data_IF_544159557389
#
_entry.id   IF_544159557389
#
_cell.length_a   1.000
_cell.length_b   1.000
_cell.length_c   1.000
_cell.angle_alpha   90.00
_cell.angle_beta   90.00
_cell.angle_gamma   90.00
#
_symmetry.space_group_name_H-M   'P 1'
#
loop_
_entity.id
_entity.type
_entity.pdbx_description
1 polymer ?
#
# COMPACT_ATOMS: atom_id res chain seq x y z
N UNK A 1 6.04 -1.37 -66.31
CA UNK A 1 5.57 -0.89 -65.26
C UNK A 1 4.52 -1.34 -64.40
N UNK A 2 5.20 -2.01 -63.19
CA UNK A 2 4.82 -2.52 -61.92
C UNK A 2 4.17 -1.73 -61.01
N UNK A 3 2.38 -2.17 -61.27
CA UNK A 3 1.56 -1.93 -60.30
C UNK A 3 2.41 -2.35 -59.06
N UNK A 4 2.46 -1.60 -57.62
CA UNK A 4 2.46 -1.48 -56.63
C UNK A 4 1.51 -2.49 -56.24
N UNK A 5 2.12 -3.79 -55.30
CA UNK A 5 1.27 -4.83 -54.61
C UNK A 5 1.04 -3.99 -53.21
N UNK A 6 -0.53 -3.52 -53.46
CA UNK A 6 -1.47 -2.93 -52.18
C UNK A 6 -1.31 -4.31 -50.68
N UNK A 7 -0.43 -4.03 -49.93
CA UNK A 7 -0.56 -4.60 -48.94
C UNK A 7 -1.74 -4.87 -48.27
N UNK A 8 -2.15 -6.38 -48.82
CA UNK A 8 -3.63 -6.99 -47.89
C UNK A 8 -2.85 -6.77 -46.37
N UNK A 9 -4.15 -5.65 -45.96
CA UNK A 9 -4.39 -5.43 -44.92
C UNK A 9 -4.70 -6.92 -44.16
N UNK A 10 -3.51 -7.13 -43.22
CA UNK A 10 -3.89 -8.34 -41.86
C UNK A 10 -5.72 -7.82 -41.57
N UNK A 11 -6.10 -9.12 -41.42
CA UNK A 11 -7.02 -8.90 -40.37
C UNK A 11 -7.54 -8.52 -39.40
N UNK A 12 -7.67 -7.41 -39.22
CA UNK A 12 -7.09 -6.88 -37.63
C UNK A 12 -8.15 -7.92 -36.70
N UNK A 13 -7.24 -8.32 -36.53
CA UNK A 13 -7.93 -9.15 -35.30
C UNK A 13 -8.31 -8.22 -34.17
N UNK A 14 -9.71 -8.72 -33.58
CA UNK A 14 -10.33 -7.99 -32.84
C UNK A 14 -10.10 -8.67 -31.89
N UNK A 15 -8.93 -8.22 -30.74
CA UNK A 15 -8.56 -8.10 -29.50
C UNK A 15 -9.69 -7.83 -28.99
N UNK A 16 -10.35 -8.78 -27.70
CA UNK A 16 -11.36 -8.16 -27.10
C UNK A 16 -10.14 -7.15 -26.02
N UNK A 17 -10.73 -6.13 -25.43
CA UNK A 17 -10.35 -5.43 -24.87
C UNK A 17 -10.35 -5.88 -23.22
N UNK A 18 -10.83 -6.74 -23.04
CA UNK A 18 -10.00 -7.23 -21.70
C UNK A 18 -9.18 -8.43 -21.73
N UNK A 19 -8.19 -8.63 -23.00
CA UNK A 19 -7.39 -9.63 -23.57
C UNK A 19 -6.33 -8.14 -23.32
N UNK A 20 -6.60 -7.12 -23.54
CA UNK A 20 -5.48 -6.10 -23.34
C UNK A 20 -4.86 -5.98 -21.57
N UNK A 21 -6.27 -5.78 -20.99
CA UNK A 21 -5.99 -5.47 -19.05
C UNK A 21 -6.03 -6.66 -18.36
N UNK A 22 -6.20 -8.07 -19.16
CA UNK A 22 -6.21 -9.18 -18.16
C UNK A 22 -5.35 -10.27 -18.92
N UNK A 23 -4.30 -9.82 -20.40
CA UNK A 23 -3.94 -10.97 -20.91
C UNK A 23 -5.25 -11.90 -21.22
N UNK A 24 -4.63 -13.21 -22.37
CA UNK A 24 -4.51 -13.95 -22.68
C UNK A 24 -4.89 -15.54 -21.43
N UNK A 25 -6.12 -15.83 -21.38
CA UNK A 25 -6.17 -17.02 -20.73
C UNK A 25 -4.89 -18.13 -20.55
N UNK A 26 -3.97 -18.42 -19.66
CA UNK A 26 -2.81 -18.90 -19.39
C UNK A 26 -1.85 -18.18 -19.85
N UNK A 27 -1.23 -16.82 -19.78
CA UNK A 27 -0.82 -16.02 -20.74
C UNK A 27 0.46 -16.48 -19.25
N UNK A 28 -0.13 -15.40 -18.42
CA UNK A 28 0.12 -15.56 -16.97
C UNK A 28 1.24 -16.46 -16.61
N UNK A 29 0.46 -17.82 -16.64
CA UNK A 29 0.98 -18.99 -16.06
C UNK A 29 2.31 -19.05 -16.69
N UNK A 30 2.48 -19.18 -18.35
CA UNK A 30 3.50 -19.22 -19.35
C UNK A 30 4.77 -18.02 -18.75
N UNK A 31 4.16 -17.23 -18.94
CA UNK A 31 5.34 -15.93 -18.35
C UNK A 31 6.13 -16.10 -17.55
N UNK A 32 5.36 -16.37 -16.08
CA UNK A 32 5.65 -16.51 -14.59
C UNK A 32 6.31 -17.67 -15.07
N UNK A 33 6.11 -18.42 -15.24
CA UNK A 33 7.01 -20.04 -15.67
C UNK A 33 8.27 -19.73 -16.68
N UNK A 34 8.38 -18.67 -17.44
CA UNK A 34 9.42 -18.25 -17.66
C UNK A 34 10.61 -17.77 -16.82
N UNK A 35 9.64 -17.13 -15.96
CA UNK A 35 10.56 -16.45 -14.73
C UNK A 35 11.05 -17.20 -13.65
N UNK A 36 10.58 -18.54 -13.59
CA UNK A 36 10.95 -19.54 -12.87
C UNK A 36 10.33 -19.61 -11.80
N UNK A 37 8.57 -18.63 -11.90
CA UNK A 37 8.24 -18.50 -10.53
C UNK A 37 6.61 -19.31 -11.26
N UNK A 38 5.46 -19.21 -10.03
CA UNK A 38 4.55 -19.42 -9.99
C UNK A 38 3.38 -18.12 -9.90
N UNK A 39 2.19 -18.37 -10.64
CA UNK A 39 0.86 -17.22 -9.72
C UNK A 39 0.30 -17.74 -8.56
N UNK A 40 0.63 -18.71 -8.14
CA UNK A 40 0.33 -19.06 -6.52
C UNK A 40 1.75 -18.59 -5.42
N UNK A 41 2.60 -18.71 -6.27
CA UNK A 41 4.26 -17.92 -5.30
C UNK A 41 4.04 -16.46 -5.21
N UNK A 42 3.76 -15.63 -6.47
CA UNK A 42 3.13 -14.27 -6.67
C UNK A 42 2.33 -13.66 -5.68
N UNK A 43 1.01 -14.08 -6.03
CA UNK A 43 0.31 -14.62 -5.05
C UNK A 43 -0.15 -14.34 -3.66
N UNK A 44 0.88 -15.50 -2.89
CA UNK A 44 1.20 -15.46 -1.83
C UNK A 44 1.91 -14.19 -1.07
N UNK A 45 2.70 -14.02 -1.92
CA UNK A 45 4.23 -12.96 -1.80
C UNK A 45 3.57 -11.94 -1.50
N UNK A 46 2.66 -11.28 -2.17
CA UNK A 46 2.00 -10.26 -2.40
C UNK A 46 1.04 -10.24 -1.44
N UNK A 47 0.24 -11.45 -1.11
CA UNK A 47 -0.69 -11.00 -0.25
C UNK A 47 -0.15 -10.98 1.37
N UNK A 48 0.99 -11.61 1.41
CA UNK A 48 1.82 -11.76 2.38
C UNK A 48 2.58 -10.36 2.94
N UNK A 49 3.09 -9.76 1.73
CA UNK A 49 3.68 -8.47 1.74
C UNK A 49 2.68 -7.42 2.43
N UNK A 50 1.25 -7.17 1.48
CA UNK A 50 0.37 -6.98 1.87
C UNK A 50 -0.04 -6.54 3.46
N UNK A 51 -0.64 -8.06 3.72
CA UNK A 51 -0.91 -8.33 5.49
C UNK A 51 0.42 -7.84 6.47
N UNK A 52 1.54 -8.12 6.12
CA UNK A 52 2.72 -7.79 7.14
C UNK A 52 2.77 -5.52 7.15
N UNK A 53 2.54 -5.10 5.73
CA UNK A 53 2.48 -3.71 5.58
C UNK A 53 1.11 -3.18 6.33
N UNK A 54 0.16 -3.66 5.92
CA UNK A 54 -1.19 -3.42 6.67
C UNK A 54 -0.80 -3.54 8.43
N UNK A 55 -0.06 -4.65 8.96
CA UNK A 55 0.03 -5.01 10.25
C UNK A 55 0.40 -4.11 11.42
N UNK A 56 1.76 -4.03 10.27
CA UNK A 56 3.08 -3.39 10.89
C UNK A 56 2.50 -1.38 10.59
N UNK A 57 1.90 -0.86 10.42
CA UNK A 57 1.28 0.34 9.64
C UNK A 57 2.74 0.88 9.02
N UNK A 58 3.37 -0.37 8.45
CA UNK A 58 4.16 0.36 7.34
C UNK A 58 3.93 1.63 6.62
N UNK A 59 4.88 2.54 6.73
CA UNK A 59 4.32 3.67 5.88
C UNK A 59 3.36 4.56 6.24
N UNK A 60 2.59 4.23 7.46
CA UNK A 60 1.12 4.71 7.57
C UNK A 60 0.44 4.69 6.77
N UNK A 61 0.25 2.95 6.06
CA UNK A 61 -0.75 2.81 5.31
C UNK A 61 -1.93 3.01 6.35
N UNK A 62 -1.84 2.07 7.21
CA UNK A 62 -3.39 1.60 8.64
C UNK A 62 -3.74 3.30 8.65
N UNK A 63 -2.75 4.01 8.76
CA UNK A 63 -3.33 4.90 9.91
C UNK A 63 -3.90 5.71 8.33
N UNK A 64 -3.36 5.81 7.19
CA UNK A 64 -4.27 6.37 6.07
C UNK A 64 -5.68 6.13 5.87
N UNK A 65 -5.97 4.93 5.65
CA UNK A 65 -6.89 3.99 5.49
C UNK A 65 -8.13 4.21 6.65
N UNK A 66 -7.63 4.23 7.57
CA UNK A 66 -8.29 3.99 8.82
C UNK A 66 -8.85 6.03 9.12
N UNK A 67 -8.25 7.03 8.55
CA UNK A 67 -8.59 8.39 8.56
C UNK A 67 -9.61 8.81 7.49
N UNK A 68 -9.55 8.06 6.71
CA UNK A 68 -10.93 7.87 5.54
C UNK A 68 -12.12 7.81 6.09
N UNK A 69 -12.24 6.75 7.05
CA UNK A 69 -13.83 6.40 7.71
C UNK A 69 -13.20 6.70 8.81
N UNK A 70 -12.72 7.73 10.01
CA UNK A 70 -12.47 8.34 11.12
C UNK A 70 -13.45 7.82 12.70
N UNK A 71 -14.60 7.51 12.06
CA UNK A 71 -15.88 7.35 13.15
C UNK A 71 -15.96 5.59 13.21
N UNK A 72 -16.60 4.78 11.92
CA UNK A 72 -15.55 3.55 12.34
C UNK A 72 -14.61 2.79 13.16
N UNK A 73 -13.36 3.76 12.58
CA UNK A 73 -12.25 3.50 13.51
C UNK A 73 -12.43 3.69 14.66
N UNK A 74 -13.26 4.73 15.18
CA UNK A 74 -13.06 5.34 16.65
C UNK A 74 -14.07 4.07 17.45
N UNK A 75 -14.82 4.09 16.86
CA UNK A 75 -16.22 3.24 17.27
C UNK A 75 -15.48 1.57 17.78
N UNK A 76 -14.60 1.03 16.89
CA UNK A 76 -13.69 0.18 17.34
C UNK A 76 -12.18 0.31 18.24
N UNK A 77 -12.14 1.55 18.46
CA UNK A 77 -11.02 1.89 19.30
C UNK A 77 -9.76 1.58 18.73
N UNK A 78 -9.66 1.87 17.34
CA UNK A 78 -8.59 1.26 16.54
C UNK A 78 -7.38 2.73 16.87
N UNK A 79 -8.40 3.83 16.61
CA UNK A 79 -6.89 4.69 17.23
C UNK A 79 -6.20 4.93 18.89
N UNK A 80 -6.63 3.23 19.15
CA UNK A 80 -5.43 3.37 20.23
C UNK A 80 -4.25 2.80 19.72
N UNK A 81 -4.47 2.13 19.11
CA UNK A 81 -3.41 1.02 18.33
C UNK A 81 -2.53 2.09 16.95
N UNK A 82 -3.45 2.99 16.25
CA UNK A 82 -3.23 3.52 14.87
C UNK A 82 -3.63 4.69 15.13
N UNK A 83 -2.84 5.64 14.51
CA UNK A 83 -3.43 7.18 14.26
C UNK A 83 -4.36 7.43 13.49
N UNK A 84 -5.56 8.08 13.78
CA UNK A 84 -6.85 8.18 13.08
C UNK A 84 -7.07 9.81 12.89
N UNK A 85 -6.89 10.04 11.71
CA UNK A 85 -6.75 11.87 11.79
C UNK A 85 -6.13 12.46 12.03
N UNK A 86 -4.58 12.10 12.43
CA UNK A 86 -4.01 12.49 13.27
C UNK A 86 -3.98 12.45 14.46
N UNK A 87 -4.59 11.92 15.01
CA UNK A 87 -5.15 12.13 16.87
C UNK A 87 -4.98 10.44 16.94
N UNK A 88 -4.08 10.35 18.37
CA UNK A 88 -4.58 8.98 19.10
C UNK A 88 -5.45 8.90 19.92
N UNK A 89 -6.17 7.69 20.40
CA UNK A 89 -6.94 7.50 21.69
C UNK A 89 -6.30 7.22 22.73
N UNK A 90 -6.42 7.85 24.23
CA UNK A 90 -6.65 6.51 25.37
C UNK A 90 -7.65 6.53 26.29
N UNK A 91 -7.99 5.37 26.12
CA UNK A 91 -9.23 4.81 26.69
C UNK A 91 -9.11 4.09 28.36
N UNK A 92 -9.64 4.78 29.09
CA UNK A 92 -9.95 4.70 30.32
C UNK A 92 -11.29 4.16 30.58
N UNK A 93 -12.05 3.05 32.08
CA UNK A 93 -13.11 2.57 32.09
C UNK A 93 -13.75 3.97 32.54
N UNK A 94 -12.95 4.96 33.44
CA UNK A 94 -14.19 6.36 33.66
C UNK A 94 -13.88 7.82 32.21
N UNK A 95 -12.68 7.78 31.35
CA UNK A 95 -12.72 8.56 30.60
C UNK A 95 -12.03 8.41 29.41
N UNK A 96 -12.10 9.02 28.09
CA UNK A 96 -11.57 8.55 26.89
C UNK A 96 -10.78 10.26 26.54
N UNK A 97 -9.64 9.98 26.07
CA UNK A 97 -8.85 11.29 25.66
C UNK A 97 -8.71 11.07 24.57
N UNK A 98 -8.25 12.32 23.60
CA UNK A 98 -7.76 12.41 22.33
C UNK A 98 -6.53 13.45 22.32
N UNK A 99 -5.96 12.56 21.72
CA UNK A 99 -3.85 14.10 21.71
C UNK A 99 -3.77 13.68 20.54
N UNK A 100 -2.62 14.26 19.71
CA UNK A 100 -1.89 14.67 18.31
C UNK A 100 -1.06 13.73 18.93
N UNK A 101 -1.06 12.64 17.31
CA UNK A 101 -0.15 12.00 17.53
C UNK A 101 1.08 12.23 17.47
N UNK A 102 1.58 13.30 17.51
CA UNK A 102 3.23 13.37 17.07
C UNK A 102 3.54 14.34 18.81
N UNK A 103 2.44 14.51 19.38
CA UNK A 103 2.84 14.73 20.57
C UNK A 103 3.41 13.40 21.52
N UNK A 104 5.03 13.65 22.08
CA UNK A 104 6.13 13.10 22.02
C UNK A 104 5.52 12.95 24.20
N UNK A 105 5.79 11.77 24.51
CA UNK A 105 5.24 11.25 25.79
C UNK A 105 6.59 12.38 26.37
N UNK A 106 7.94 11.73 25.86
CA UNK A 106 9.27 11.86 26.26
C UNK A 106 10.43 13.23 26.18
N UNK A 107 10.50 14.26 26.22
CA UNK A 107 11.14 15.11 25.57
C UNK A 107 12.88 15.00 25.70
N UNK A 108 12.74 13.98 26.22
CA UNK A 108 14.51 13.62 26.46
C UNK A 108 14.89 12.71 24.67
N UNK A 109 13.87 12.04 24.24
CA UNK A 109 14.17 11.72 22.61
C UNK A 109 14.04 12.63 21.71
N UNK A 110 13.24 13.73 21.82
CA UNK A 110 12.94 15.04 21.10
C UNK A 110 14.76 15.66 21.47
N UNK A 111 15.11 15.91 22.16
CA UNK A 111 16.64 16.71 22.33
C UNK A 111 17.72 15.79 21.73
N UNK A 112 17.51 14.23 22.07
CA UNK A 112 18.58 13.60 21.44
C UNK A 112 18.84 13.29 19.93
N UNK A 113 17.29 13.93 19.45
CA UNK A 113 17.30 13.39 18.15
C UNK A 113 17.41 15.02 17.45
N UNK A 114 17.18 16.39 17.72
CA UNK A 114 17.68 17.64 17.64
C UNK A 114 18.84 17.76 17.69
N UNK A 115 20.55 17.09 18.91
CA UNK A 115 21.51 16.93 19.22
C UNK A 115 22.13 16.49 18.27
N UNK A 116 21.94 14.87 17.87
CA UNK A 116 22.33 13.90 16.55
C UNK A 116 22.43 14.60 15.38
N UNK A 117 21.59 15.68 15.04
CA UNK A 117 21.28 16.15 13.36
C UNK A 117 22.42 17.70 13.62
N UNK A 118 22.01 18.19 14.87
CA UNK A 118 23.56 19.07 15.17
C UNK A 118 25.11 18.43 14.79
N UNK A 119 25.15 17.60 15.27
CA UNK A 119 26.56 16.47 15.40
C UNK A 119 26.77 16.53 13.82
N UNK A 120 25.93 15.87 13.32
CA UNK A 120 25.80 15.30 11.59
C UNK A 120 25.99 16.80 10.66
N UNK A 121 25.83 17.45 11.37
CA UNK A 121 25.48 19.21 10.37
C UNK A 121 27.06 19.93 10.17
N UNK A 122 27.87 19.59 11.40
CA UNK A 122 29.52 19.91 11.73
C UNK A 122 30.37 19.18 10.99
#
# INVERSE_FOLDING_TARGET
>A
AERPQQSEDAPGERVDPVTYVFGRPGELEEDLGRLGTSPRRVFLGTAGATALALGANFGGITDTLLSTKPDSARSLRLDSLYSVAGLRGYYTSNYAIRFPSTWLFDQSIAQAQAYRREVQSR
#
